data_IF_711208726240
#
_entry.id   IF_711208726240
#
_cell.length_a   1.000
_cell.length_b   1.000
_cell.length_c   1.000
_cell.angle_alpha   90.00
_cell.angle_beta   90.00
_cell.angle_gamma   90.00
#
_symmetry.space_group_name_H-M   'P 1'
#
loop_
_entity.id
_entity.type
_entity.pdbx_description
1 polymer ?
#
# COMPACT_ATOMS: atom_id res chain seq x y z
N UNK A 1 7.00 -2.85 -6.55
CA UNK A 1 6.58 -3.44 -4.92
C UNK A 1 7.69 -3.68 -4.01
N UNK A 2 7.04 -3.08 -3.00
CA UNK A 2 8.27 -3.34 -1.49
C UNK A 2 7.92 -4.10 -0.79
N UNK A 3 8.50 -4.68 0.22
CA UNK A 3 8.80 -5.59 1.19
C UNK A 3 9.15 -5.05 2.11
N UNK A 4 8.66 -5.43 3.59
CA UNK A 4 8.73 -5.07 4.51
C UNK A 4 8.56 -6.43 5.74
N UNK A 5 9.65 -6.10 6.82
CA UNK A 5 9.22 -7.64 7.83
C UNK A 5 8.99 -6.76 9.20
N UNK A 6 8.23 -7.09 9.91
CA UNK A 6 7.53 -6.56 11.13
C UNK A 6 7.04 -7.59 11.77
N UNK A 7 7.33 -7.65 13.07
CA UNK A 7 6.99 -9.04 13.50
C UNK A 7 6.96 -10.81 13.19
N UNK A 8 7.96 -10.75 12.63
CA UNK A 8 7.86 -12.28 11.95
C UNK A 8 6.76 -12.06 10.83
N UNK A 9 6.36 -11.14 10.43
CA UNK A 9 5.26 -10.86 9.04
C UNK A 9 6.18 -10.55 7.55
N UNK A 10 5.70 -11.14 6.70
CA UNK A 10 6.56 -10.51 5.31
C UNK A 10 5.29 -8.96 4.95
N UNK A 11 4.87 -7.65 4.84
CA UNK A 11 3.84 -7.34 4.49
C UNK A 11 4.68 -6.73 3.15
N UNK A 12 3.72 -6.62 1.93
CA UNK A 12 4.15 -5.95 0.81
C UNK A 12 3.27 -4.56 0.49
N UNK A 13 4.16 -3.65 0.07
CA UNK A 13 3.16 -2.32 -0.32
C UNK A 13 3.89 -1.60 -1.53
N UNK A 14 2.93 -0.51 -2.12
CA UNK A 14 3.83 -0.02 -2.93
C UNK A 14 3.56 1.52 -2.56
N UNK A 15 4.39 2.47 -3.12
CA UNK A 15 4.33 3.81 -2.55
C UNK A 15 4.20 4.62 -4.35
N UNK A 16 2.45 5.56 -4.28
CA UNK A 16 2.69 6.39 -5.14
C UNK A 16 2.22 7.49 -4.39
N UNK A 17 3.66 8.62 -5.31
CA UNK A 17 3.83 10.18 -5.28
C UNK A 17 3.63 11.08 -6.22
N UNK A 18 2.36 11.56 -6.41
CA UNK A 18 1.90 12.58 -7.78
C UNK A 18 2.44 13.58 -7.12
N UNK A 19 3.69 13.59 -6.72
CA UNK A 19 4.24 15.55 -6.23
C UNK A 19 3.15 15.91 -5.32
N UNK A 20 2.44 15.48 -4.33
CA UNK A 20 1.62 16.02 -3.19
C UNK A 20 2.26 16.23 -2.30
N UNK A 21 1.99 17.05 -1.77
CA UNK A 21 2.68 17.90 -0.04
C UNK A 21 1.74 17.75 0.93
N UNK A 22 0.25 16.97 0.70
CA UNK A 22 -0.57 16.47 1.86
C UNK A 22 -0.29 15.51 2.79
N UNK A 23 -1.11 14.81 3.58
CA UNK A 23 -1.09 14.23 4.34
C UNK A 23 -0.83 12.63 3.71
N UNK A 24 0.11 11.97 4.37
CA UNK A 24 0.03 10.74 3.48
C UNK A 24 -0.86 9.84 3.89
N UNK A 25 -1.50 8.93 2.54
CA UNK A 25 -2.80 8.06 2.85
C UNK A 25 -2.63 7.24 3.09
N UNK A 26 -2.83 5.92 3.42
CA UNK A 26 -2.78 4.38 3.58
C UNK A 26 -3.66 3.55 3.44
N UNK A 27 -3.68 2.99 2.24
CA UNK A 27 -4.94 2.11 1.41
C UNK A 27 -4.54 0.60 1.77
N UNK A 28 -5.14 0.20 2.67
CA UNK A 28 -5.53 -0.99 3.42
C UNK A 28 -6.74 -1.82 2.34
N UNK A 29 -6.33 -3.32 1.65
CA UNK A 29 -7.62 -4.61 1.48
C UNK A 29 -7.36 -5.60 3.12
N UNK A 30 -8.98 -5.86 2.16
CA UNK A 30 -9.07 -7.35 3.53
C UNK A 30 -8.74 -8.29 2.78
N UNK A 31 -9.40 -9.30 3.71
CA UNK A 31 -8.46 -10.65 3.76
C UNK A 31 -8.64 -11.16 2.08
N UNK A 32 -7.94 -11.69 1.60
CA UNK A 32 -7.59 -12.60 0.10
C UNK A 32 -7.53 -11.52 -0.79
N UNK A 33 -7.69 -10.23 -0.57
CA UNK A 33 -7.72 -8.94 -1.62
C UNK A 33 -5.86 -8.99 -1.51
N UNK A 34 -5.91 -8.38 -2.52
CA UNK A 34 -4.64 -7.53 -3.45
C UNK A 34 -4.79 -5.91 -3.22
N UNK A 35 -3.67 -5.40 -3.86
CA UNK A 35 -3.49 -4.18 -4.12
C UNK A 35 -4.45 -3.40 -4.77
N UNK A 36 -4.93 -4.71 -5.86
CA UNK A 36 -5.47 -4.06 -7.57
C UNK A 36 -6.93 -3.56 -7.01
N UNK A 37 -7.83 -3.69 -5.93
CA UNK A 37 -8.77 -2.97 -5.45
C UNK A 37 -9.11 -1.70 -5.41
N UNK A 38 -7.59 -1.11 -5.19
CA UNK A 38 -6.98 0.59 -5.52
C UNK A 38 -6.54 0.84 -6.41
N UNK A 39 -6.81 -0.10 -7.72
CA UNK A 39 -5.55 0.62 -9.17
C UNK A 39 -6.44 1.33 -9.71
N UNK A 40 -7.41 2.43 -9.80
CA UNK A 40 -8.17 3.68 -9.88
C UNK A 40 -7.65 5.11 -8.87
N UNK A 41 -7.19 4.67 -7.62
CA UNK A 41 -7.48 5.50 -6.90
C UNK A 41 -5.55 5.54 -6.56
N UNK A 42 -5.09 4.84 -6.68
CA UNK A 42 -3.26 4.64 -6.80
C UNK A 42 -2.40 4.66 -8.03
#
# INVERSE_FOLDING_TARGET
MERVTHDGRETAYRRFDRGGDGPTVCLVHGSGGTKDVWKSQA
#
